data_IF_029643487993
#
_entry.id   IF_029643487993
#
_cell.length_a   1.000
_cell.length_b   1.000
_cell.length_c   1.000
_cell.angle_alpha   90.00
_cell.angle_beta   90.00
_cell.angle_gamma   90.00
#
_symmetry.space_group_name_H-M   'P 1'
#
loop_
_entity.id
_entity.type
_entity.pdbx_description
1 polymer ?
#
# COMPACT_ATOMS: atom_id res chain seq x y z
N UNK A 1 -14.15 -5.90 -4.57
CA UNK A 1 -14.89 -5.47 -5.86
C UNK A 1 -14.61 -3.96 -6.13
N UNK A 2 -14.99 -3.18 -5.24
CA UNK A 2 -14.49 -1.71 -5.52
C UNK A 2 -12.91 -1.58 -5.56
N UNK A 3 -12.40 -1.87 -5.35
CA UNK A 3 -10.88 -1.55 -5.36
C UNK A 3 -10.83 -2.50 -7.14
N UNK A 4 -10.99 -3.71 -7.24
CA UNK A 4 -10.81 -3.66 -9.04
C UNK A 4 -11.71 -3.08 -9.83
N UNK A 5 -12.34 -2.09 -9.58
CA UNK A 5 -13.41 -1.47 -10.32
C UNK A 5 -12.59 -0.06 -10.48
N UNK A 6 -11.96 0.75 -9.67
CA UNK A 6 -11.23 1.62 -9.38
C UNK A 6 -10.29 1.43 -10.14
N UNK A 7 -9.62 0.55 -10.28
CA UNK A 7 -8.31 -0.11 -11.03
C UNK A 7 -8.78 -0.31 -12.50
N UNK A 8 -9.98 -0.48 -12.73
CA UNK A 8 -10.41 -1.01 -14.25
C UNK A 8 -10.95 0.60 -15.16
N UNK A 9 -10.52 1.41 -14.42
CA UNK A 9 -11.27 3.04 -14.60
C UNK A 9 -10.58 3.51 -16.45
N UNK A 10 -8.89 3.52 -15.36
CA UNK A 10 -7.46 4.08 -16.81
C UNK A 10 -6.40 2.96 -16.05
N UNK A 11 -6.35 1.73 -16.53
CA UNK A 11 -5.52 1.03 -16.08
C UNK A 11 -3.68 1.21 -16.60
N UNK A 12 -3.88 2.32 -17.63
CA UNK A 12 -2.39 3.09 -17.86
C UNK A 12 -2.23 4.44 -17.17
N UNK A 13 -2.83 4.57 -16.95
CA UNK A 13 -2.76 6.23 -16.25
C UNK A 13 -3.42 6.31 -14.55
N UNK A 14 -3.68 5.59 -14.14
CA UNK A 14 -4.07 5.54 -12.64
C UNK A 14 -2.80 4.47 -11.61
N UNK A 15 -2.39 5.23 -10.76
CA UNK A 15 -1.41 4.77 -9.98
C UNK A 15 -2.78 4.58 -8.30
N UNK A 16 -2.54 3.86 -7.51
CA UNK A 16 -3.51 3.83 -6.35
C UNK A 16 -2.82 3.32 -4.98
N UNK A 17 -2.67 4.00 -4.29
CA UNK A 17 -2.44 3.86 -2.58
C UNK A 17 -3.73 3.42 -2.29
N UNK A 18 -3.56 2.07 -1.29
CA UNK A 18 -4.69 1.65 -0.62
C UNK A 18 -3.77 1.38 0.87
N UNK A 19 -4.16 1.31 2.01
CA UNK A 19 -4.09 1.56 3.38
C UNK A 19 -5.20 1.51 4.12
N UNK A 20 -4.94 1.40 5.33
CA UNK A 20 -5.73 1.62 6.46
C UNK A 20 -5.16 2.98 7.14
N UNK A 21 -5.49 3.55 7.71
CA UNK A 21 -5.08 5.31 8.96
C UNK A 21 -4.04 4.59 9.59
N UNK A 22 -5.00 3.26 10.47
CA UNK A 22 -4.26 3.08 11.43
C UNK A 22 -4.48 1.51 12.20
N UNK A 23 -4.14 0.81 12.85
CA UNK A 23 -4.05 -0.44 13.32
C UNK A 23 -5.27 -0.58 14.54
N UNK A 24 -6.77 -1.02 14.11
CA UNK A 24 -7.83 -1.02 15.27
C UNK A 24 -7.77 -1.71 15.59
N UNK A 25 -6.78 -3.32 16.35
CA UNK A 25 -6.91 -4.54 16.60
C UNK A 25 -8.31 -4.79 17.66
N UNK A 26 -9.05 -5.36 16.98
CA UNK A 26 -10.43 -5.56 17.73
C UNK A 26 -10.04 -6.13 19.08
N UNK A 27 -9.06 -6.45 19.62
CA UNK A 27 -8.35 -7.13 20.89
C UNK A 27 -8.64 -6.25 21.82
N UNK A 28 -7.77 -5.10 21.17
CA UNK A 28 -7.37 -4.21 22.24
C UNK A 28 -8.04 -2.74 22.46
N UNK A 29 -8.95 -2.62 21.31
CA UNK A 29 -9.54 -1.43 20.61
C UNK A 29 -8.71 0.03 21.45
N UNK A 30 -7.84 0.16 21.03
CA UNK A 30 -6.26 1.09 21.26
C UNK A 30 -5.82 1.20 20.12
N UNK A 31 -5.32 2.37 19.71
CA UNK A 31 -4.42 2.72 18.63
C UNK A 31 -3.05 1.89 18.73
N UNK A 32 -2.88 0.61 18.09
CA UNK A 32 -1.21 0.43 18.40
C UNK A 32 -0.25 1.09 17.40
N UNK A 33 0.85 1.29 17.42
CA UNK A 33 1.97 1.61 17.07
C UNK A 33 2.21 0.51 15.68
N UNK A 34 1.67 -0.18 15.61
CA UNK A 34 2.05 -1.58 14.83
C UNK A 34 1.79 -1.43 13.71
N UNK A 35 2.76 -1.91 12.30
CA UNK A 35 2.64 -1.23 11.09
C UNK A 35 0.92 -2.03 10.05
N UNK A 36 0.63 -0.94 9.51
CA UNK A 36 -0.50 -1.06 8.38
C UNK A 36 -0.28 -2.11 7.39
N UNK A 37 -0.63 -3.05 6.55
CA UNK A 37 -0.60 -3.55 5.34
C UNK A 37 -0.79 -2.19 4.20
N UNK A 38 0.23 -2.55 3.10
CA UNK A 38 -0.39 -0.74 2.16
C UNK A 38 -0.56 -1.72 0.78
N UNK A 39 -0.47 -1.37 -0.51
CA UNK A 39 -0.56 -1.47 -1.91
C UNK A 39 -0.45 -0.30 -2.56
N UNK A 40 0.69 -0.44 -3.35
CA UNK A 40 0.79 0.63 -4.37
C UNK A 40 0.58 -0.21 -5.98
N UNK A 41 -0.28 -0.04 -6.32
CA UNK A 41 -0.85 -0.21 -8.14
C UNK A 41 -0.51 0.23 -9.16
N UNK A 42 -0.41 0.53 -10.35
CA UNK A 42 -0.42 0.81 -11.55
C UNK A 42 0.96 1.50 -12.20
N UNK A 43 0.88 2.22 -13.45
CA UNK A 43 2.04 1.96 -14.00
C UNK A 43 3.20 2.62 -12.92
N UNK A 44 4.29 2.16 -13.15
CA UNK A 44 5.69 2.00 -12.83
C UNK A 44 6.08 1.65 -11.84
N UNK A 45 5.18 0.73 -10.97
CA UNK A 45 5.18 -0.61 -10.05
C UNK A 45 5.51 -1.73 -10.44
N UNK A 46 6.79 -2.41 -9.79
CA UNK A 46 6.87 -3.59 -10.01
C UNK A 46 6.37 -4.88 -8.89
N UNK A 47 5.52 -5.89 -9.08
CA UNK A 47 4.66 -6.90 -8.02
C UNK A 47 5.81 -7.34 -7.09
N UNK A 48 5.77 -7.77 -5.89
CA UNK A 48 6.79 -7.87 -5.11
C UNK A 48 6.12 -9.77 -4.74
N UNK A 49 5.32 -9.82 -5.68
CA UNK A 49 5.21 -11.12 -4.99
C UNK A 49 4.05 -11.61 -4.60
N UNK A 50 3.42 -10.55 -3.68
CA UNK A 50 2.80 -10.74 -3.11
C UNK A 50 1.02 -11.09 -3.98
N UNK A 51 0.65 -12.21 -3.06
CA UNK A 51 -0.58 -12.32 -3.67
C UNK A 51 -1.80 -12.20 -2.86
N UNK A 52 -1.67 -11.79 -1.80
CA UNK A 52 -3.31 -11.15 -0.86
C UNK A 52 -2.75 -10.17 -0.16
N UNK A 53 -3.90 -9.00 -0.01
CA UNK A 53 -3.36 -8.27 0.70
C UNK A 53 -4.18 -8.29 2.12
N UNK A 54 -3.32 -9.05 2.81
CA UNK A 54 -2.80 -9.55 4.10
C UNK A 54 -2.47 -8.85 5.43
N UNK A 55 -1.67 -8.27 6.31
CA UNK A 55 -1.10 -8.46 7.47
C UNK A 55 -0.08 -9.58 7.62
N UNK A 56 -0.29 -10.64 7.20
CA UNK A 56 0.68 -11.47 8.16
C UNK A 56 1.36 -11.96 6.22
N UNK A 57 0.74 -11.56 4.84
CA UNK A 57 1.35 -11.50 3.37
C UNK A 57 1.81 -10.46 3.55
N UNK A 58 1.97 -9.06 3.69
CA UNK A 58 2.28 -7.95 3.69
C UNK A 58 3.71 -8.20 4.63
N UNK A 59 3.50 -8.69 5.79
CA UNK A 59 4.95 -8.72 6.83
C UNK A 59 6.01 -9.58 5.81
N UNK A 60 5.76 -10.76 5.34
CA UNK A 60 6.58 -11.64 4.51
C UNK A 60 7.31 -11.29 3.21
N UNK A 61 6.97 -10.00 3.02
CA UNK A 61 7.13 -9.14 1.84
C UNK A 61 8.69 -8.58 2.07
N UNK A 62 8.63 -8.42 3.06
CA UNK A 62 9.65 -7.79 3.83
C UNK A 62 9.67 -5.77 3.73
N UNK A 63 8.95 -5.54 2.72
CA UNK A 63 8.76 -4.29 2.58
C UNK A 63 8.81 -3.63 3.55
N UNK A 64 9.37 -2.41 3.99
CA UNK A 64 8.63 -1.65 5.30
C UNK A 64 9.42 -0.29 5.05
N UNK A 65 8.20 0.80 5.18
CA UNK A 65 8.08 2.42 5.12
C UNK A 65 8.51 2.65 6.96
N UNK A 66 9.16 3.20 7.27
CA UNK A 66 9.24 3.69 8.51
C UNK A 66 8.59 4.77 9.13
N UNK A 67 9.09 5.28 7.92
CA UNK A 67 8.41 6.56 7.88
C UNK A 67 7.20 7.18 7.25
N UNK A 68 6.05 6.68 7.72
CA UNK A 68 4.99 6.76 6.28
C UNK A 68 4.88 7.80 5.57
N UNK A 69 5.07 9.20 6.14
CA UNK A 69 4.37 10.15 5.16
C UNK A 69 5.70 10.05 3.67
N UNK A 70 6.62 9.29 3.91
CA UNK A 70 7.32 8.89 2.27
C UNK A 70 6.44 8.24 1.63
N UNK A 71 5.28 7.86 1.95
CA UNK A 71 4.45 7.05 1.22
C UNK A 71 4.13 7.80 -0.01
N UNK A 72 3.76 8.76 0.25
CA UNK A 72 2.67 9.67 -1.07
C UNK A 72 4.23 9.84 -2.26
N UNK A 73 5.71 10.53 -1.87
CA UNK A 73 6.52 10.28 -2.10
C UNK A 73 6.42 8.98 -3.64
N UNK A 74 5.89 7.93 -3.35
CA UNK A 74 6.18 6.79 -3.61
C UNK A 74 5.09 6.72 -4.86
N UNK A 75 4.25 7.15 -4.35
CA UNK A 75 2.97 7.45 -4.77
C UNK A 75 3.36 7.71 -5.95
N UNK A 76 3.60 9.29 -6.44
CA UNK A 76 3.64 10.50 -6.89
C UNK A 76 4.91 9.66 -8.19
N UNK A 77 5.84 9.15 -7.67
CA UNK A 77 7.36 8.89 -8.78
C UNK A 77 8.29 10.09 -8.41
N UNK A 78 8.45 11.20 -7.56
CA UNK A 78 9.02 12.03 -7.29
C UNK A 78 10.68 11.67 -6.35
N UNK A 79 10.96 10.72 -7.59
CA UNK A 79 12.22 10.45 -7.17
C UNK A 79 13.31 10.27 -8.63
N UNK A 80 12.69 9.99 -9.38
CA UNK A 80 13.44 10.07 -10.88
C UNK A 80 13.21 11.12 -11.54
N UNK A 81 14.15 12.14 -11.73
CA UNK A 81 14.28 12.99 -12.57
C UNK A 81 15.68 12.69 -12.86
N UNK A 82 15.79 11.85 -13.90
CA UNK A 82 17.14 11.82 -14.22
C UNK A 82 17.67 12.73 -15.65
#
# INVERSE_FOLDING_TARGET
>A
EVVSQLCSWQPDNLRTLIMPDHPTPIKTQTHSGEPVPFMLWGPGFTSNGAKRFTEAEAKSTGLFIEEGYKIMSRLIGKGMIS
#
